data_IF_291553094544
#
_entry.id   IF_291553094544
#
_cell.length_a   1.000
_cell.length_b   1.000
_cell.length_c   1.000
_cell.angle_alpha   90.00
_cell.angle_beta   90.00
_cell.angle_gamma   90.00
#
_symmetry.space_group_name_H-M   'P 1'
#
loop_
_entity.id
_entity.type
_entity.pdbx_description
1 polymer ?
#
# COMPACT_ATOMS: atom_id res chain seq x y z
N UNK A 1 89.50 18.66 6.96
CA UNK A 1 88.18 19.17 6.66
C UNK A 1 86.68 18.86 7.51
N UNK A 2 85.65 19.60 7.38
CA UNK A 2 84.74 19.60 8.85
C UNK A 2 83.93 19.22 8.49
N UNK A 3 82.81 18.69 8.53
CA UNK A 3 81.45 18.09 7.95
C UNK A 3 80.90 18.61 8.95
N UNK A 4 79.89 19.69 8.48
CA UNK A 4 78.50 20.61 8.95
C UNK A 4 77.46 19.52 8.87
N UNK A 5 76.61 19.15 9.80
CA UNK A 5 75.66 18.08 10.08
C UNK A 5 74.55 19.03 9.93
N UNK A 6 73.53 19.57 9.44
CA UNK A 6 72.55 20.31 9.76
C UNK A 6 71.29 19.28 10.10
N UNK A 7 70.81 19.59 11.29
CA UNK A 7 69.75 18.56 11.71
C UNK A 7 68.17 19.64 11.61
N UNK A 8 67.18 19.13 10.63
CA UNK A 8 66.67 19.85 10.27
C UNK A 8 65.12 19.57 11.73
N UNK A 9 64.50 20.67 12.14
CA UNK A 9 63.67 20.36 12.86
C UNK A 9 62.26 20.01 12.82
N UNK A 10 61.65 18.63 12.88
CA UNK A 10 60.52 18.80 12.30
C UNK A 10 59.32 19.79 12.72
N UNK A 11 58.40 20.15 11.50
CA UNK A 11 57.43 20.39 11.74
C UNK A 11 56.26 20.21 12.73
N UNK A 12 55.36 20.43 13.38
CA UNK A 12 54.26 19.94 13.88
C UNK A 12 53.13 19.10 13.00
N UNK A 13 53.12 18.34 13.01
CA UNK A 13 51.83 17.94 12.65
C UNK A 13 50.61 18.07 13.46
N UNK A 14 49.77 19.36 13.14
CA UNK A 14 48.47 20.11 14.04
C UNK A 14 47.22 18.62 13.59
N UNK A 15 47.42 17.55 14.62
CA UNK A 15 46.12 16.74 14.00
C UNK A 15 44.69 17.43 14.10
N UNK A 16 44.38 17.90 12.86
CA UNK A 16 43.24 17.83 13.12
C UNK A 16 41.90 17.77 13.33
N UNK A 17 41.58 17.52 14.56
CA UNK A 17 40.56 16.94 15.58
C UNK A 17 39.39 16.49 14.25
N UNK A 18 38.70 15.89 14.44
CA UNK A 18 37.86 15.38 13.52
C UNK A 18 36.52 16.47 14.27
N UNK A 19 35.88 16.93 12.97
CA UNK A 19 34.56 18.20 13.30
C UNK A 19 33.27 17.05 13.87
N UNK A 20 33.17 16.83 14.77
CA UNK A 20 31.93 16.30 15.16
C UNK A 20 30.94 17.02 14.50
N UNK A 21 30.13 16.64 13.00
CA UNK A 21 28.82 17.22 12.34
C UNK A 21 27.83 16.83 13.36
N UNK A 22 27.59 18.29 14.37
CA UNK A 22 26.39 18.38 15.36
C UNK A 22 25.02 17.67 14.52
N UNK A 23 24.60 16.86 14.98
CA UNK A 23 22.88 16.31 14.32
C UNK A 23 22.55 17.01 14.37
N UNK A 24 22.09 17.86 13.35
CA UNK A 24 20.75 18.61 13.40
C UNK A 24 19.56 18.50 14.42
N UNK A 25 19.31 18.43 16.02
CA UNK A 25 18.37 17.86 16.29
C UNK A 25 17.17 18.51 16.12
N UNK A 26 16.80 19.70 15.60
CA UNK A 26 15.65 20.03 15.19
C UNK A 26 14.59 19.52 14.78
N UNK A 27 13.53 19.58 15.36
CA UNK A 27 12.14 19.08 15.23
C UNK A 27 11.69 19.39 13.55
N UNK A 28 11.39 18.17 12.30
CA UNK A 28 11.19 18.82 11.02
C UNK A 28 9.97 19.77 11.00
N UNK A 29 10.33 20.24 10.14
CA UNK A 29 8.81 21.27 9.97
C UNK A 29 7.50 20.62 9.97
N UNK A 30 6.46 21.59 10.24
CA UNK A 30 5.17 20.50 9.90
C UNK A 30 4.91 20.79 8.29
N UNK A 31 4.48 20.18 7.95
CA UNK A 31 4.37 20.33 5.90
C UNK A 31 5.97 19.70 4.98
N UNK A 32 6.81 19.36 6.02
CA UNK A 32 7.83 18.47 5.36
C UNK A 32 7.23 17.17 5.09
N UNK A 33 8.04 15.87 4.47
CA UNK A 33 7.82 14.72 4.16
C UNK A 33 8.70 13.88 5.50
N UNK A 34 10.15 14.51 6.05
CA UNK A 34 10.25 14.08 6.81
C UNK A 34 9.24 13.94 8.49
N UNK A 35 9.06 15.52 8.21
CA UNK A 35 7.54 15.31 9.55
C UNK A 35 6.70 14.12 9.68
N UNK A 36 6.03 13.54 8.74
CA UNK A 36 5.53 12.75 8.07
C UNK A 36 5.38 11.14 8.90
N UNK A 37 6.78 11.27 9.24
CA UNK A 37 7.94 10.16 9.73
C UNK A 37 7.82 10.29 11.09
N UNK A 38 7.65 11.30 11.63
CA UNK A 38 7.73 11.11 13.30
C UNK A 38 6.11 10.66 13.49
N UNK A 39 5.07 11.07 12.84
CA UNK A 39 4.23 10.43 13.31
C UNK A 39 3.81 8.72 13.73
N UNK A 40 4.64 8.23 12.53
CA UNK A 40 5.01 6.33 12.19
C UNK A 40 4.95 6.15 13.84
N UNK A 41 5.53 6.50 14.97
CA UNK A 41 6.13 6.06 16.12
C UNK A 41 4.85 5.99 17.05
N UNK A 42 3.98 6.86 16.65
CA UNK A 42 2.90 7.12 17.86
C UNK A 42 1.94 6.54 17.41
N UNK A 43 1.35 6.31 16.10
CA UNK A 43 -0.12 5.98 15.34
C UNK A 43 0.52 4.54 15.14
N UNK A 44 1.26 3.39 14.59
CA UNK A 44 1.98 2.41 14.55
C UNK A 44 1.68 1.28 15.05
N UNK A 45 0.94 1.04 16.44
CA UNK A 45 0.33 0.26 16.33
C UNK A 45 -1.45 0.37 16.76
N UNK A 46 -2.00 1.12 15.76
CA UNK A 46 -2.96 1.60 15.87
C UNK A 46 -3.69 0.68 14.85
N UNK A 47 -4.66 -0.43 15.40
CA UNK A 47 -5.67 -1.62 14.38
C UNK A 47 -5.83 -0.99 12.85
N UNK A 48 -5.97 -1.74 11.74
CA UNK A 48 -6.39 -1.46 10.38
C UNK A 48 -6.95 -2.44 10.03
N UNK A 49 -8.27 -2.04 9.17
CA UNK A 49 -8.55 -0.99 8.33
C UNK A 49 -9.43 -0.21 8.73
N UNK A 50 -9.35 1.01 8.42
CA UNK A 50 -10.02 2.74 8.75
C UNK A 50 -11.15 2.80 7.67
N UNK A 51 -12.21 3.54 8.26
CA UNK A 51 -12.81 4.44 7.18
C UNK A 51 -12.18 5.43 6.55
N UNK A 52 -12.16 6.10 5.69
CA UNK A 52 -10.84 7.00 4.71
C UNK A 52 -12.28 8.08 4.39
N UNK A 53 -11.89 9.24 4.31
CA UNK A 53 -12.88 10.55 4.41
C UNK A 53 -12.20 11.43 4.31
N UNK A 54 -12.93 12.41 3.02
CA UNK A 54 -12.28 13.71 2.65
C UNK A 54 -12.40 14.68 4.24
N UNK A 55 -13.93 14.28 4.52
CA UNK A 55 -14.26 15.24 5.85
C UNK A 55 -13.63 14.47 6.86
N UNK A 56 -12.82 14.89 7.48
CA UNK A 56 -11.82 14.98 8.87
C UNK A 56 -10.58 14.00 8.72
N UNK A 57 -10.05 14.61 6.93
CA UNK A 57 -8.86 14.26 6.85
C UNK A 57 -7.95 15.60 6.87
N UNK A 58 -6.81 15.64 7.10
CA UNK A 58 -5.80 16.96 7.22
C UNK A 58 -5.07 16.86 5.39
N UNK A 59 -5.76 18.11 4.88
CA UNK A 59 -4.88 17.91 3.53
C UNK A 59 -3.45 18.24 3.70
N UNK A 60 -2.69 17.34 2.75
CA UNK A 60 -0.98 17.63 3.06
C UNK A 60 -0.43 17.70 1.75
N UNK A 61 0.48 18.53 1.41
CA UNK A 61 1.03 18.47 0.20
C UNK A 61 2.11 17.70 0.62
N UNK A 62 2.66 16.97 -0.63
CA UNK A 62 3.87 15.68 -1.02
C UNK A 62 4.16 16.06 -2.51
N UNK A 63 5.66 15.87 -2.69
CA UNK A 63 5.83 15.97 -3.95
C UNK A 63 5.52 14.47 -4.62
N UNK A 64 5.16 14.53 -5.72
CA UNK A 64 4.75 13.75 -6.68
C UNK A 64 5.01 12.10 -6.32
N UNK A 65 3.88 11.45 -6.39
CA UNK A 65 4.52 10.02 -6.21
C UNK A 65 5.32 9.52 -7.52
N UNK A 66 6.04 8.69 -7.57
CA UNK A 66 6.76 8.47 -9.13
C UNK A 66 7.00 7.14 -9.50
N UNK A 67 6.82 6.20 -10.16
CA UNK A 67 6.18 4.40 -10.53
C UNK A 67 7.62 4.47 -11.34
N UNK A 68 8.54 3.29 -11.16
CA UNK A 68 9.40 2.66 -12.03
C UNK A 68 9.45 1.95 -12.06
N UNK A 69 9.77 1.30 -13.55
CA UNK A 69 9.87 -0.19 -13.79
C UNK A 69 8.57 -1.29 -13.79
N UNK A 70 7.44 -0.09 -13.88
CA UNK A 70 6.12 -0.84 -14.15
C UNK A 70 5.37 -1.49 -15.34
N UNK A 71 6.57 -1.02 -16.24
CA UNK A 71 6.04 -1.06 -17.40
C UNK A 71 7.12 -2.56 -18.14
N UNK A 72 8.19 -2.73 -17.09
CA UNK A 72 9.03 -4.10 -17.33
C UNK A 72 8.59 -5.25 -17.14
N UNK A 73 8.38 -6.18 -18.47
CA UNK A 73 8.09 -7.54 -18.01
C UNK A 73 8.59 -7.81 -17.23
N UNK A 74 8.05 -8.84 -15.87
CA UNK A 74 8.21 -10.03 -15.10
C UNK A 74 9.04 -11.29 -16.28
N UNK A 75 10.32 -12.33 -15.61
CA UNK A 75 10.41 -13.22 -15.95
C UNK A 75 9.07 -14.50 -15.17
N UNK A 76 8.88 -14.36 -14.55
CA UNK A 76 7.44 -15.16 -14.27
C UNK A 76 6.69 -14.56 -13.21
N UNK A 77 5.21 -14.46 -13.16
CA UNK A 77 4.22 -14.21 -12.52
C UNK A 77 3.92 -15.82 -11.95
N UNK A 78 3.40 -15.70 -10.75
CA UNK A 78 2.42 -16.82 -9.65
C UNK A 78 1.55 -16.22 -9.23
N UNK A 79 0.28 -17.04 -10.02
CA UNK A 79 -0.78 -16.78 -8.87
C UNK A 79 -1.67 -17.80 -7.90
N UNK A 80 -1.58 -17.58 -6.81
CA UNK A 80 -1.84 -18.46 -5.57
C UNK A 80 -3.46 -18.40 -5.19
N UNK A 81 -3.56 -19.61 -4.91
CA UNK A 81 -4.51 -19.28 -4.21
C UNK A 81 -4.40 -20.14 -2.66
N UNK A 82 -4.15 -18.90 -1.73
CA UNK A 82 -3.75 -19.35 -0.12
C UNK A 82 -4.05 -20.49 0.42
N UNK A 83 -5.86 -20.18 -0.47
CA UNK A 83 -6.44 -20.95 0.83
C UNK A 83 -7.26 -20.26 1.63
N UNK A 84 -6.73 -18.56 1.42
CA UNK A 84 -7.29 -17.16 2.88
C UNK A 84 -7.40 -15.74 1.83
N UNK A 85 -6.82 -16.02 0.54
CA UNK A 85 -6.57 -14.89 -0.18
C UNK A 85 -6.05 -15.58 -1.73
N UNK A 86 -6.48 -14.68 -2.38
CA UNK A 86 -5.27 -14.55 -3.58
C UNK A 86 -4.01 -14.01 -3.62
N UNK A 87 -3.18 -14.49 -3.91
CA UNK A 87 -1.57 -13.57 -4.13
C UNK A 87 -1.34 -13.50 -5.77
N UNK A 88 -0.68 -12.70 -6.09
CA UNK A 88 0.50 -12.49 -6.72
C UNK A 88 1.64 -12.21 -6.68
N UNK A 89 2.72 -12.90 -7.16
CA UNK A 89 3.56 -12.63 -7.14
C UNK A 89 4.74 -12.85 -8.34
N UNK A 90 6.05 -12.06 -8.44
CA UNK A 90 6.38 -12.06 -9.55
C UNK A 90 7.84 -12.16 -9.32
N UNK A 91 9.01 -12.36 -10.62
CA UNK A 91 9.82 -12.15 -10.21
C UNK A 91 10.33 -11.57 -12.07
N UNK A 92 11.20 -10.30 -11.73
CA UNK A 92 12.14 -9.80 -12.60
C UNK A 92 14.00 -10.04 -12.86
N UNK A 93 14.39 -10.37 -14.20
CA UNK A 93 15.61 -10.44 -14.16
C UNK A 93 16.61 -9.71 -14.39
N UNK A 94 16.18 -8.11 -14.12
CA UNK A 94 16.29 -6.73 -14.03
C UNK A 94 16.06 -6.26 -13.11
N UNK A 95 16.05 -4.40 -12.32
CA UNK A 95 15.40 -4.27 -11.29
C UNK A 95 13.61 -4.72 -11.16
N UNK A 96 13.30 -4.54 -9.97
CA UNK A 96 11.81 -4.79 -9.39
C UNK A 96 11.16 -3.78 -9.80
N UNK A 97 9.92 -3.57 -9.90
CA UNK A 97 8.92 -2.04 -10.20
C UNK A 97 9.23 -1.79 -8.33
N UNK A 98 9.18 -0.20 -8.73
CA UNK A 98 9.00 0.72 -7.38
C UNK A 98 8.68 1.64 -7.62
N UNK A 99 8.75 2.55 -5.93
CA UNK A 99 7.85 3.54 -5.61
C UNK A 99 9.31 4.59 -5.15
N UNK A 100 9.37 6.09 -5.72
CA UNK A 100 9.78 6.91 -5.07
C UNK A 100 8.38 8.42 -4.42
N UNK A 101 9.03 8.86 -3.96
CA UNK A 101 8.86 10.22 -3.72
C UNK A 101 6.99 9.89 -3.15
N UNK A 102 6.17 11.52 -3.46
CA UNK A 102 5.18 11.43 -2.55
C UNK A 102 5.93 11.45 -1.09
N UNK A 103 4.79 10.78 -0.31
CA UNK A 103 5.31 11.09 1.00
C UNK A 103 6.39 9.50 1.98
N UNK A 104 6.94 9.47 0.59
CA UNK A 104 8.23 8.14 0.70
C UNK A 104 9.52 9.25 0.44
N UNK A 105 10.48 8.74 1.76
CA UNK A 105 12.13 9.60 1.64
C UNK A 105 12.70 8.59 0.92
N UNK A 106 12.18 7.69 0.90
CA UNK A 106 13.21 6.00 0.29
C UNK A 106 12.50 5.40 -0.92
N UNK A 107 13.07 4.94 -1.44
CA UNK A 107 12.39 3.77 -2.86
C UNK A 107 12.02 2.27 -1.71
N UNK A 108 10.55 1.83 -2.34
CA UNK A 108 10.30 0.85 -2.05
C UNK A 108 9.58 0.24 -3.16
N UNK A 109 10.02 -1.40 -2.83
CA UNK A 109 10.22 -2.05 -3.97
C UNK A 109 8.96 -2.70 -3.80
N UNK A 110 8.21 -3.31 -4.93
CA UNK A 110 6.90 -4.09 -5.37
C UNK A 110 7.46 -5.22 -4.21
N UNK A 111 6.90 -5.98 -3.81
CA UNK A 111 6.58 -7.66 -2.95
C UNK A 111 5.53 -8.48 -4.06
N UNK A 112 4.70 -7.91 -3.49
CA UNK A 112 3.17 -8.71 -3.89
C UNK A 112 2.12 -8.22 -3.92
N UNK A 113 1.05 -8.69 -4.66
CA UNK A 113 -0.35 -8.25 -4.56
C UNK A 113 -1.13 -9.56 -4.29
N UNK A 114 -2.11 -8.83 -2.95
CA UNK A 114 -3.26 -9.57 -2.68
C UNK A 114 -4.59 -9.20 -2.58
N UNK A 115 -5.59 -10.07 -2.59
CA UNK A 115 -6.89 -9.32 -3.18
C UNK A 115 -8.06 -9.51 -1.38
N UNK A 116 -8.58 -8.92 -1.50
CA UNK A 116 -10.46 -9.19 -0.23
C UNK A 116 -11.52 -9.17 -1.16
N UNK A 117 -12.11 -9.93 -0.80
CA UNK A 117 -13.73 -9.75 -1.47
C UNK A 117 -14.81 -10.11 -0.36
N UNK A 118 -15.71 -9.73 -0.48
CA UNK A 118 -17.36 -10.58 0.45
C UNK A 118 -18.06 -11.34 -0.62
N UNK A 119 -19.24 -11.54 0.08
CA UNK A 119 -20.24 -12.08 -0.39
C UNK A 119 -21.11 -11.81 -1.34
N UNK A 120 -21.21 -10.17 -0.94
CA UNK A 120 -22.48 -9.61 -2.12
C UNK A 120 -21.61 -8.17 -2.97
N UNK A 121 -22.40 -7.70 -3.37
CA UNK A 121 -21.95 -6.51 -4.08
C UNK A 121 -21.59 -5.15 -3.30
N UNK A 122 -22.22 -4.79 -1.92
CA UNK A 122 -22.09 -4.08 -0.72
C UNK A 122 -20.74 -3.95 0.49
N UNK A 123 -20.26 -5.66 0.28
CA UNK A 123 -19.20 -5.87 1.18
C UNK A 123 -18.16 -6.54 0.38
N UNK A 124 -17.12 -6.40 0.74
CA UNK A 124 -15.24 -7.40 0.10
C UNK A 124 -14.22 -6.07 0.07
N UNK A 125 -14.37 -5.40 0.30
CA UNK A 125 -13.26 -4.23 0.88
C UNK A 125 -13.04 -4.20 2.31
N UNK A 126 -11.81 -4.34 2.74
CA UNK A 126 -11.42 -3.91 4.13
C UNK A 126 -11.65 -2.45 4.72
N UNK A 127 -10.95 -1.57 3.62
CA UNK A 127 -11.29 -0.30 3.67
C UNK A 127 -12.30 -0.24 3.28
N UNK A 128 -13.15 1.09 3.99
CA UNK A 128 -15.16 2.23 3.78
C UNK A 128 -13.83 3.22 3.28
N UNK A 129 -14.87 4.03 2.12
CA UNK A 129 -14.46 5.16 1.81
C UNK A 129 -16.16 5.95 2.12
N UNK A 130 -16.09 7.22 2.55
CA UNK A 130 -17.05 7.27 3.24
C UNK A 130 -18.31 6.28 4.27
N UNK A 131 -17.72 5.52 4.72
CA UNK A 131 -18.92 4.30 5.41
C UNK A 131 -19.35 3.78 4.21
N UNK A 132 -19.04 3.63 3.56
CA UNK A 132 -19.40 2.58 2.05
C UNK A 132 -18.00 1.66 1.85
N UNK A 133 -18.51 0.36 1.86
CA UNK A 133 -18.41 -0.91 1.29
C UNK A 133 -17.87 -1.04 -0.23
N UNK A 134 -16.91 -1.39 -0.89
CA UNK A 134 -17.45 -2.06 -2.23
C UNK A 134 -16.85 -3.36 -2.35
N UNK A 135 -17.65 -4.18 -3.47
CA UNK A 135 -17.22 -6.22 -3.63
C UNK A 135 -15.73 -6.59 -3.56
N UNK A 136 -14.49 -5.71 -3.89
CA UNK A 136 -13.29 -5.92 -3.74
C UNK A 136 -12.10 -5.04 -3.62
N UNK A 137 -11.10 -5.45 -3.20
CA UNK A 137 -9.99 -4.83 -2.47
C UNK A 137 -8.71 -5.20 -2.98
N UNK A 138 -8.01 -4.71 -3.98
CA UNK A 138 -6.48 -5.03 -4.55
C UNK A 138 -5.46 -4.37 -3.31
N UNK A 139 -4.52 -5.21 -2.73
CA UNK A 139 -3.66 -4.50 -1.86
C UNK A 139 -2.57 -5.41 -2.43
N UNK A 140 -1.72 -3.97 -2.69
CA UNK A 140 -0.07 -4.04 -3.63
C UNK A 140 0.89 -3.82 -2.65
N UNK A 141 1.79 -4.64 -2.18
CA UNK A 141 2.36 -4.44 -0.84
C UNK A 141 3.99 -3.90 -1.59
N UNK A 142 4.43 -3.10 -0.74
CA UNK A 142 5.76 -2.82 -1.05
C UNK A 142 6.83 -2.75 0.03
N UNK A 143 8.28 -2.60 -0.27
CA UNK A 143 9.04 -2.94 1.21
C UNK A 143 10.27 -1.74 1.24
N UNK A 144 10.47 -0.99 1.51
CA UNK A 144 11.93 -0.37 1.64
C UNK A 144 12.69 -0.93 1.13
N UNK A 145 13.69 -0.40 0.21
CA UNK A 145 14.80 -1.33 -0.58
C UNK A 145 15.99 -0.92 0.61
N UNK A 146 16.26 -0.38 1.41
CA UNK A 146 17.46 -0.58 2.16
C UNK A 146 17.07 -1.84 3.29
N UNK A 147 16.21 -2.29 3.37
CA UNK A 147 15.72 -3.56 4.71
C UNK A 147 16.34 -5.02 3.77
N UNK A 148 16.90 -4.62 2.33
CA UNK A 148 16.72 -6.09 1.37
C UNK A 148 15.41 -6.77 1.37
N UNK A 149 14.79 -7.61 2.28
CA UNK A 149 13.79 -8.47 2.18
C UNK A 149 12.48 -7.43 2.49
N UNK A 150 11.52 -8.43 2.45
CA UNK A 150 10.00 -8.08 3.36
C UNK A 150 10.27 -8.22 4.90
N UNK A 151 10.51 -9.38 5.26
CA UNK A 151 11.03 -10.00 6.38
C UNK A 151 11.70 -9.19 7.14
N UNK A 152 12.46 -8.39 6.69
CA UNK A 152 13.36 -7.71 7.28
C UNK A 152 12.63 -6.00 8.09
N UNK A 153 12.05 -5.70 6.98
CA UNK A 153 11.20 -4.32 6.36
C UNK A 153 10.00 -4.32 7.77
N UNK A 154 9.44 -5.96 7.59
CA UNK A 154 8.41 -5.68 8.81
C UNK A 154 9.11 -5.44 10.45
N UNK A 155 10.12 -5.52 10.18
CA UNK A 155 10.66 -5.36 12.08
C UNK A 155 10.88 -3.57 11.79
N UNK A 156 10.66 -2.81 10.89
CA UNK A 156 10.92 -1.74 10.98
C UNK A 156 9.24 -0.53 10.64
N UNK A 157 9.72 0.27 11.85
CA UNK A 157 7.74 1.18 11.34
C UNK A 157 8.03 1.89 10.15
N UNK A 158 8.61 2.04 9.15
CA UNK A 158 8.81 2.57 8.05
C UNK A 158 9.43 1.93 6.70
N UNK A 159 9.14 0.25 7.35
CA UNK A 159 10.13 -0.65 5.74
C UNK A 159 8.66 -1.03 5.30
N UNK A 160 7.80 -0.60 5.37
CA UNK A 160 6.30 -1.42 4.46
C UNK A 160 5.12 0.11 4.38
N UNK A 161 5.03 -0.09 2.66
CA UNK A 161 3.91 0.43 2.58
C UNK A 161 2.95 -0.27 1.52
N UNK A 162 1.69 -0.49 1.82
CA UNK A 162 0.42 -0.91 1.01
C UNK A 162 -0.70 0.25 0.63
N UNK A 163 -0.45 0.17 -1.06
CA UNK A 163 -1.58 1.04 -1.56
C UNK A 163 -2.89 -0.28 -1.74
N UNK A 164 -3.67 0.34 -1.14
CA UNK A 164 -4.86 -0.46 -1.23
C UNK A 164 -6.09 -0.17 -2.52
N UNK A 165 -6.43 -0.03 -3.45
CA UNK A 165 -7.12 -0.17 -4.91
C UNK A 165 -8.39 -0.74 -4.47
N UNK A 166 -9.27 0.30 -4.59
CA UNK A 166 -11.35 0.10 -4.20
C UNK A 166 -11.41 -0.25 -5.83
N UNK A 167 -12.26 -1.50 -5.56
CA UNK A 167 -13.03 -2.11 -6.70
C UNK A 167 -14.26 -2.26 -7.01
N UNK A 168 -14.93 -1.53 -7.63
CA UNK A 168 -16.29 -1.16 -7.19
C UNK A 168 -16.99 -1.41 -8.20
N UNK A 169 -18.23 -2.28 -8.35
CA UNK A 169 -18.77 -3.03 -9.34
C UNK A 169 -19.39 -1.54 -10.76
N UNK A 170 -19.34 -2.69 -11.43
CA UNK A 170 -19.15 -1.50 -12.78
C UNK A 170 -19.84 -2.47 -13.79
N UNK A 171 -20.71 -1.79 -15.05
CA UNK A 171 -21.60 -2.00 -16.08
C UNK A 171 -20.85 -3.38 -17.21
N UNK A 172 -19.55 -2.82 -16.89
CA UNK A 172 -18.42 -3.31 -17.83
C UNK A 172 -16.89 -4.14 -17.49
N UNK A 173 -16.77 -5.32 -17.67
CA UNK A 173 -15.49 -5.89 -17.45
C UNK A 173 -14.70 -4.62 -17.36
N UNK A 174 -13.50 -4.78 -16.52
CA UNK A 174 -12.19 -4.12 -16.32
C UNK A 174 -11.22 -4.83 -17.15
N UNK A 175 -10.72 -4.58 -18.30
CA UNK A 175 -9.33 -5.18 -19.59
C UNK A 175 -7.86 -5.41 -18.00
N UNK A 176 -7.92 -4.74 -17.24
CA UNK A 176 -6.84 -4.80 -16.46
C UNK A 176 -6.77 -5.73 -15.44
N UNK A 177 -8.57 -6.23 -15.16
CA UNK A 177 -8.34 -7.47 -14.51
C UNK A 177 -8.40 -9.00 -15.36
N UNK A 178 -8.75 -8.45 -16.25
CA UNK A 178 -9.02 -9.93 -17.31
C UNK A 178 -7.91 -11.48 -17.28
N UNK A 179 -6.23 -11.04 -17.11
CA UNK A 179 -5.43 -11.79 -16.87
C UNK A 179 -5.33 -12.46 -15.63
N UNK A 180 -5.57 -11.78 -14.76
CA UNK A 180 -6.02 -12.13 -13.29
C UNK A 180 -7.67 -12.96 -13.25
N UNK A 181 -8.49 -12.58 -13.71
CA UNK A 181 -9.68 -13.59 -14.00
C UNK A 181 -9.24 -14.71 -14.71
N UNK A 182 -9.14 -14.61 -15.44
CA UNK A 182 -8.76 -15.81 -16.63
C UNK A 182 -7.83 -17.01 -15.92
N UNK A 183 -6.67 -16.41 -14.62
CA UNK A 183 -6.32 -17.43 -13.96
C UNK A 183 -6.83 -18.33 -12.89
N UNK A 184 -7.79 -17.76 -12.51
CA UNK A 184 -8.77 -18.20 -10.95
C UNK A 184 -9.42 -19.27 -11.29
N UNK A 185 -9.34 -19.63 -12.51
CA UNK A 185 -9.97 -21.07 -13.13
C UNK A 185 -8.85 -22.47 -12.37
N UNK A 186 -8.07 -22.01 -12.73
CA UNK A 186 -7.13 -23.03 -12.20
C UNK A 186 -6.14 -22.88 -11.00
N UNK A 187 -6.37 -22.35 -10.35
CA UNK A 187 -6.38 -22.23 -8.95
C UNK A 187 -7.67 -22.17 -8.03
N UNK A 188 -8.40 -22.78 -7.75
CA UNK A 188 -9.11 -22.62 -7.50
C UNK A 188 -9.69 -23.41 -6.47
N UNK A 189 -8.60 -24.53 -6.51
CA UNK A 189 -8.43 -25.41 -5.39
C UNK A 189 -7.37 -24.69 -4.24
N UNK A 190 -7.67 -24.47 -2.73
CA UNK A 190 -6.75 -23.79 -1.89
C UNK A 190 -5.45 -24.58 -1.92
N UNK A 191 -4.71 -23.91 -1.91
CA UNK A 191 -2.87 -24.19 -1.78
C UNK A 191 -2.57 -24.54 -3.11
N UNK A 192 -3.22 -24.35 -4.30
CA UNK A 192 -2.87 -24.39 -5.16
C UNK A 192 -2.49 -23.18 -5.99
N UNK A 193 -1.35 -23.29 -7.72
CA UNK A 193 -0.61 -22.19 -8.24
C UNK A 193 -1.17 -22.11 -9.56
N UNK A 194 -0.55 -21.18 -10.41
CA UNK A 194 -0.44 -21.16 -11.50
C UNK A 194 0.48 -19.85 -11.88
N UNK A 195 0.94 -20.10 -13.22
CA UNK A 195 1.57 -19.31 -13.76
C UNK A 195 0.90 -18.33 -14.72
N UNK A 196 0.78 -17.38 -14.43
CA UNK A 196 0.35 -16.42 -15.86
C UNK A 196 1.12 -16.22 -16.92
N UNK A 197 1.28 -15.40 -17.81
CA UNK A 197 2.17 -15.05 -19.09
C UNK A 197 2.67 -13.63 -18.25
N UNK A 198 4.26 -12.99 -19.13
CA UNK A 198 4.66 -11.75 -18.75
C UNK A 198 3.82 -11.16 -18.97
N UNK A 199 2.96 -10.11 -18.08
CA UNK A 199 2.77 -8.87 -18.05
C UNK A 199 3.17 -8.03 -17.20
N UNK A 200 3.51 -6.68 -17.98
CA UNK A 200 3.88 -5.90 -16.88
C UNK A 200 3.05 -5.38 -15.98
N UNK A 201 3.27 -4.59 -14.95
CA UNK A 201 2.42 -4.54 -13.63
C UNK A 201 1.50 -3.11 -14.20
N UNK A 202 2.09 -2.15 -14.61
CA UNK A 202 1.22 -1.57 -15.04
C UNK A 202 -0.16 -1.76 -16.13
N UNK A 203 -0.28 -2.86 -16.21
CA UNK A 203 -1.46 -3.40 -16.93
C UNK A 203 -2.30 -3.95 -16.07
N UNK A 204 -1.99 -4.08 -15.10
CA UNK A 204 -2.87 -4.06 -13.39
C UNK A 204 -3.54 -3.29 -12.91
N UNK A 205 -2.45 -2.60 -12.82
CA UNK A 205 -2.18 -1.16 -11.03
C UNK A 205 -2.42 0.23 -12.09
N UNK A 206 -3.56 0.70 -12.35
CA UNK A 206 -3.34 2.41 -12.18
C UNK A 206 -2.60 2.82 -11.54
N UNK A 207 -1.79 3.56 -11.79
CA UNK A 207 -0.34 4.69 -11.78
C UNK A 207 -1.30 5.71 -11.66
N UNK A 208 -0.92 6.67 -10.04
CA UNK A 208 -1.82 7.86 -9.94
C UNK A 208 -0.45 8.53 -9.30
N UNK A 209 -0.50 9.58 -9.59
CA UNK A 209 0.57 11.22 -8.96
C UNK A 209 -0.07 11.69 -7.62
N UNK A 210 -1.22 11.53 -7.41
CA UNK A 210 -1.93 12.71 -6.62
C UNK A 210 -3.32 12.04 -6.53
N UNK A 211 -4.01 12.80 -5.17
CA UNK A 211 -5.17 12.17 -4.80
C UNK A 211 -5.52 11.01 -4.34
N UNK A 212 -4.33 10.57 -2.96
CA UNK A 212 -5.11 9.77 -2.46
C UNK A 212 -4.89 9.85 -0.92
N UNK A 213 -5.85 9.25 -0.08
CA UNK A 213 -5.54 9.01 1.46
C UNK A 213 -3.96 8.13 1.73
N UNK A 214 -3.76 9.08 3.31
CA UNK A 214 -2.56 8.20 4.26
C UNK A 214 -2.88 8.33 5.52
N UNK A 215 -2.49 7.53 5.60
CA UNK A 215 -2.10 6.92 7.36
C UNK A 215 -1.74 5.90 8.02
N UNK A 216 -0.79 5.92 9.18
CA UNK A 216 -0.03 5.12 9.75
C UNK A 216 -1.25 3.79 10.40
N UNK A 217 -0.91 2.62 10.38
CA UNK A 217 -1.57 1.38 10.83
C UNK A 217 -0.64 -0.04 10.96
N UNK A 218 -1.27 -0.78 11.08
CA UNK A 218 -1.38 -2.11 11.28
C UNK A 218 -1.75 -2.92 9.92
N UNK A 219 -0.61 -3.94 9.93
CA UNK A 219 -0.52 -4.91 8.59
C UNK A 219 -0.78 -6.15 9.61
N UNK A 220 -2.01 -6.61 9.30
CA UNK A 220 -1.59 -8.19 10.07
C UNK A 220 -1.00 -9.09 8.73
N UNK A 221 -0.03 -9.92 8.96
CA UNK A 221 0.66 -11.10 8.43
C UNK A 221 0.56 -12.29 9.06
N UNK A 222 1.52 -13.23 8.14
CA UNK A 222 1.23 -14.56 9.32
C UNK A 222 2.17 -14.37 10.84
N UNK A 223 3.07 -13.99 11.01
CA UNK A 223 3.71 -13.87 12.11
C UNK A 223 3.21 -12.67 12.91
N UNK A 224 2.44 -12.00 12.88
CA UNK A 224 1.74 -10.87 13.84
C UNK A 224 1.33 -9.82 12.94
N UNK A 225 1.05 -8.78 13.59
CA UNK A 225 0.47 -7.41 13.79
C UNK A 225 1.98 -7.02 13.30
N UNK A 226 2.46 -5.87 12.06
CA UNK A 226 3.05 -5.03 11.71
C UNK A 226 2.57 -3.72 11.30
N UNK A 227 3.82 -2.73 11.28
CA UNK A 227 3.12 -1.34 10.76
C UNK A 227 3.24 -0.90 9.27
N UNK A 228 2.64 -0.56 8.82
CA UNK A 228 2.19 0.01 7.51
C UNK A 228 1.89 1.44 7.49
N UNK A 229 2.57 1.99 6.17
CA UNK A 229 1.84 3.19 5.80
C UNK A 229 0.82 2.54 4.62
N UNK A 230 -0.47 2.79 4.92
CA UNK A 230 -1.51 2.64 4.43
C UNK A 230 -1.90 4.07 2.92
N UNK A 231 -2.07 3.94 1.91
CA UNK A 231 -2.26 4.53 0.85
C UNK A 231 -3.33 4.03 -0.01
N UNK A 232 -4.78 5.16 0.17
CA UNK A 232 -5.63 4.62 -0.89
C UNK A 232 -6.32 5.78 -1.52
N UNK A 233 -5.87 5.35 -3.47
CA UNK A 233 -5.84 6.34 -3.87
C UNK A 233 -7.70 6.15 -4.06
N UNK A 234 -7.92 8.02 -4.68
CA UNK A 234 -8.96 8.37 -4.57
C UNK A 234 -9.64 7.76 -5.53
N UNK A 235 -9.20 7.41 -7.07
CA UNK A 235 -9.36 6.87 -8.06
C UNK A 235 -9.80 5.34 -8.04
N UNK A 236 -10.87 5.14 -8.13
CA UNK A 236 -11.26 3.60 -8.33
C UNK A 236 -11.26 2.55 -9.09
N UNK A 237 -10.95 1.36 -9.17
CA UNK A 237 -11.02 0.66 -10.14
C UNK A 237 -12.49 0.01 -9.99
N UNK A 238 -12.84 -0.75 -11.23
CA UNK A 238 -14.50 -1.05 -11.85
C UNK A 238 -14.29 -2.43 -11.98
N UNK A 239 -15.07 -3.37 -11.57
CA UNK A 239 -14.96 -4.54 -12.25
C UNK A 239 -16.70 -5.13 -12.58
N UNK A 240 -16.77 -6.01 -13.55
CA UNK A 240 -17.97 -5.95 -13.43
C UNK A 240 -18.70 -7.62 -12.71
N UNK A 241 -19.84 -7.34 -12.72
CA UNK A 241 -20.73 -9.13 -12.06
C UNK A 241 -19.91 -10.29 -12.42
N UNK A 242 -19.62 -10.23 -13.43
CA UNK A 242 -18.81 -11.60 -13.52
C UNK A 242 -17.68 -11.86 -13.20
N UNK A 243 -16.63 -11.01 -12.98
CA UNK A 243 -15.31 -10.76 -12.41
C UNK A 243 -15.33 -10.44 -11.01
N UNK A 244 -16.12 -9.94 -10.44
CA UNK A 244 -16.18 -10.02 -9.05
C UNK A 244 -16.50 -11.45 -8.64
N UNK A 245 -17.66 -12.25 -9.23
CA UNK A 245 -17.94 -13.56 -8.71
C UNK A 245 -16.98 -14.30 -9.23
N UNK A 246 -16.31 -14.62 -9.89
CA UNK A 246 -15.10 -15.43 -10.14
C UNK A 246 -14.18 -15.49 -8.84
N UNK A 247 -13.91 -14.23 -8.43
CA UNK A 247 -13.09 -14.47 -7.02
C UNK A 247 -13.51 -15.54 -5.87
N UNK A 248 -15.29 -15.26 -6.01
CA UNK A 248 -16.03 -16.14 -4.87
C UNK A 248 -16.05 -17.21 -5.38
N UNK A 249 -15.80 -17.99 -6.29
CA UNK A 249 -15.38 -19.48 -6.15
C UNK A 249 -13.94 -19.84 -6.33
N UNK A 250 -13.39 -19.60 -5.91
CA UNK A 250 -11.87 -19.64 -4.91
C UNK A 250 -12.69 -20.64 -3.86
N UNK A 251 -12.07 -21.63 -2.99
CA UNK A 251 -12.02 -22.12 -2.42
C UNK A 251 -11.38 -22.77 -1.36
N UNK A 252 -11.34 -22.88 0.19
CA UNK A 252 -10.83 -22.77 1.27
C UNK A 252 -9.80 -24.10 1.45
N UNK A 253 -9.51 -24.39 2.26
CA UNK A 253 -8.69 -25.69 2.58
C UNK A 253 -9.57 -26.58 2.89
N UNK A 254 -11.04 -26.44 3.44
CA UNK A 254 -12.17 -27.42 3.55
C UNK A 254 -12.71 -27.19 2.09
N UNK A 255 -12.52 -27.10 0.94
CA UNK A 255 -13.26 -27.20 0.01
C UNK A 255 -14.68 -25.96 -0.31
N UNK A 256 -14.71 -25.28 0.86
CA UNK A 256 -15.72 -24.50 0.99
C UNK A 256 -15.59 -23.37 -0.19
N UNK A 257 -16.55 -22.30 -0.82
CA UNK A 257 -16.27 -20.96 -1.46
C UNK A 257 -15.74 -20.33 -0.37
N UNK A 258 -14.73 -19.77 -0.58
CA UNK A 258 -14.83 -18.35 -0.48
C UNK A 258 -15.47 -16.96 -0.51
N UNK A 259 -16.20 -16.97 0.07
CA UNK A 259 -17.51 -16.23 -0.15
C UNK A 259 -16.85 -14.89 0.38
N UNK A 260 -16.43 -14.54 1.95
CA UNK A 260 -15.88 -13.75 2.11
C UNK A 260 -14.40 -13.75 3.35
N UNK A 261 -14.20 -12.28 2.69
CA UNK A 261 -12.27 -12.64 2.85
C UNK A 261 -12.05 -11.01 2.97
N UNK A 262 -12.81 -10.21 3.99
CA UNK A 262 -12.46 -9.14 4.13
C UNK A 262 -12.20 -8.67 5.94
N UNK A 263 -11.60 -7.85 6.88
CA UNK A 263 -11.57 -7.35 7.67
C UNK A 263 -12.36 -6.83 8.57
N UNK A 264 -12.99 -6.53 9.74
CA UNK A 264 -13.38 -5.58 10.62
C UNK A 264 -12.68 -4.42 10.35
N UNK A 265 -14.15 -3.18 10.26
CA UNK A 265 -13.25 -2.19 10.24
C UNK A 265 -12.68 -1.48 11.35
N UNK A 266 -11.82 -1.22 12.03
CA UNK A 266 -11.15 -0.12 13.21
C UNK A 266 -11.82 1.07 13.26
N UNK A 267 -11.75 1.51 14.73
CA UNK A 267 -12.15 2.88 14.63
C UNK A 267 -11.04 3.83 14.94
N UNK A 268 -10.91 4.99 14.04
CA UNK A 268 -9.49 6.09 13.72
C UNK A 268 -8.87 6.12 15.29
N UNK A 269 -9.86 6.35 15.93
CA UNK A 269 -9.11 7.17 17.00
C UNK A 269 -8.65 8.65 16.98
N UNK A 270 -7.39 8.88 17.62
CA UNK A 270 -6.65 9.96 17.26
C UNK A 270 -5.82 10.15 16.07
N UNK A 271 -5.90 9.33 15.26
CA UNK A 271 -4.68 8.83 14.46
C UNK A 271 -4.77 9.75 13.71
N UNK A 272 -3.96 10.54 12.60
CA UNK A 272 -3.95 11.75 11.36
C UNK A 272 -4.08 10.66 10.59
N UNK A 273 -5.13 10.96 9.48
CA UNK A 273 -5.62 10.61 8.40
C UNK A 273 -5.46 11.97 7.02
N UNK A 274 -4.83 12.06 6.61
CA UNK A 274 -4.10 12.89 5.27
C UNK A 274 -4.59 12.72 3.95
N UNK A 275 -5.25 13.78 3.24
CA UNK A 275 -5.16 13.92 2.26
C UNK A 275 -3.93 14.26 1.21
N UNK A 276 -3.61 13.57 0.45
CA UNK A 276 -2.55 13.67 -0.20
C UNK A 276 -2.52 14.35 -1.22
N UNK A 277 -2.14 15.80 -1.64
CA UNK A 277 -2.35 16.64 -3.02
C UNK A 277 -0.82 17.00 -3.42
N UNK A 278 -0.20 16.43 -4.28
CA UNK A 278 0.84 17.11 -4.85
C UNK A 278 1.07 18.61 -4.82
N UNK A 279 2.01 19.00 -5.14
CA UNK A 279 2.57 20.35 -4.91
C UNK A 279 2.42 20.94 -6.47
N UNK A 280 2.76 20.28 -7.30
CA UNK A 280 2.59 20.78 -8.63
C UNK A 280 1.00 21.34 -8.63
N UNK A 281 0.07 20.54 -8.27
CA UNK A 281 -1.42 21.09 -8.71
C UNK A 281 -1.87 22.06 -7.66
N UNK A 282 -1.01 22.95 -6.92
CA UNK A 282 -0.75 23.83 -6.30
C UNK A 282 -0.69 25.02 -7.04
N UNK A 283 0.19 25.30 -7.61
CA UNK A 283 1.22 25.86 -8.77
C UNK A 283 0.26 26.08 -10.09
N UNK A 284 -0.85 24.99 -10.28
CA UNK A 284 -1.70 25.05 -11.56
C UNK A 284 -2.80 25.89 -11.46
N UNK A 285 -3.27 26.01 -9.92
CA UNK A 285 -4.56 26.61 -9.71
C UNK A 285 -4.54 27.97 -9.88
N UNK A 286 -5.27 28.64 -11.00
CA UNK A 286 -5.80 30.07 -11.57
C UNK A 286 -6.33 30.47 -9.78
N UNK A 287 -6.86 29.68 -8.87
CA UNK A 287 -7.23 30.55 -8.10
C UNK A 287 -5.82 30.74 -6.71
N UNK A 288 -5.86 31.40 -6.23
CA UNK A 288 -4.80 31.85 -4.82
C UNK A 288 -5.67 30.30 -3.61
N UNK A 289 -4.59 29.56 -3.62
CA UNK A 289 -4.88 28.49 -2.11
C UNK A 289 -4.97 29.15 -0.72
N UNK A 290 -5.79 29.85 -0.96
CA UNK A 290 -6.22 30.14 0.68
C UNK A 290 -6.09 28.63 1.83
N UNK A 291 -5.20 28.74 2.64
CA UNK A 291 -5.01 27.94 3.76
C UNK A 291 -6.48 27.60 4.39
N UNK A 292 -6.93 26.68 3.67
CA UNK A 292 -8.21 26.09 4.27
C UNK A 292 -8.27 26.05 5.84
N UNK A 293 -8.86 26.94 6.72
CA UNK A 293 -8.86 26.47 8.11
C UNK A 293 -9.58 25.03 8.22
N UNK A 294 -9.28 24.53 8.85
CA UNK A 294 -9.71 22.71 9.01
C UNK A 294 -11.49 22.47 9.01
N UNK A 295 -12.38 23.76 8.60
CA UNK A 295 -13.90 23.74 9.28
C UNK A 295 -14.43 24.22 7.59
N UNK A 296 -13.45 24.31 6.83
CA UNK A 296 -14.32 24.28 5.46
C UNK A 296 -13.94 23.89 3.85
N UNK A 297 -13.78 22.66 3.80
CA UNK A 297 -13.55 21.17 3.14
C UNK A 297 -14.32 21.67 1.86
N UNK A 298 -15.47 22.31 2.37
CA UNK A 298 -16.52 22.85 0.81
C UNK A 298 -16.37 23.64 0.01
N UNK A 299 -15.02 23.67 -0.18
CA UNK A 299 -14.36 24.80 -1.63
C UNK A 299 -13.78 24.26 -2.25
N UNK A 300 -13.60 22.94 -2.19
CA UNK A 300 -12.93 21.96 -3.46
C UNK A 300 -13.30 21.89 -4.48
N UNK A 301 -12.56 22.39 -5.70
CA UNK A 301 -13.14 22.71 -7.05
C UNK A 301 -14.27 22.01 -7.68
N UNK A 302 -15.32 22.62 -8.80
CA UNK A 302 -16.08 21.17 -9.18
C UNK A 302 -16.10 20.38 -9.62
N UNK A 303 -15.01 20.04 -10.24
CA UNK A 303 -14.08 19.00 -10.81
C UNK A 303 -14.25 17.57 -9.43
N UNK A 304 -13.96 18.25 -8.12
CA UNK A 304 -14.09 17.50 -6.97
C UNK A 304 -15.46 17.00 -6.63
N UNK A 305 -16.33 17.88 -7.19
CA UNK A 305 -17.83 17.35 -7.47
C UNK A 305 -18.06 16.42 -7.86
N UNK A 306 -17.66 16.70 -9.60
CA UNK A 306 -19.01 16.10 -10.29
C UNK A 306 -18.21 14.48 -10.76
N UNK A 307 -16.88 13.84 -9.68
CA UNK A 307 -16.32 12.46 -9.26
C UNK A 307 -16.95 12.16 -8.26
N UNK A 308 -17.48 13.07 -7.38
CA UNK A 308 -18.36 12.98 -6.30
C UNK A 308 -19.36 11.59 -6.20
N UNK A 309 -18.91 10.20 -5.72
CA UNK A 309 -19.90 9.25 -5.07
C UNK A 309 -21.25 9.55 -5.32
N UNK A 310 -21.53 9.58 -6.38
CA UNK A 310 -23.28 9.82 -6.38
C UNK A 310 -23.98 7.89 -5.65
N UNK A 311 -24.80 8.52 -4.63
CA UNK A 311 -24.91 7.56 -4.14
C UNK A 311 -26.48 7.48 -4.43
N UNK A 312 -27.05 6.32 -5.36
CA UNK A 312 -27.99 5.89 -5.16
C UNK A 312 -29.39 6.92 -4.59
N UNK A 313 -30.18 6.88 -4.85
CA UNK A 313 -31.37 7.45 -3.40
C UNK A 313 -31.57 6.46 -2.59
N UNK A 314 -31.52 6.48 -1.30
CA UNK A 314 -31.26 5.71 -0.08
C UNK A 314 -33.15 5.76 -0.01
N UNK A 315 -33.21 4.25 -0.35
CA UNK A 315 -34.64 3.30 0.57
C UNK A 315 -34.25 3.33 1.72
N UNK A 316 -34.77 4.21 2.55
CA UNK A 316 -34.64 3.79 4.11
C UNK A 316 -34.76 2.31 4.46
N UNK A 317 -34.10 1.54 4.70
CA UNK A 317 -34.42 -0.07 5.07
C UNK A 317 -33.73 0.16 6.91
N UNK A 318 -34.83 -0.18 7.73
CA UNK A 318 -34.86 -1.06 8.75
C UNK A 318 -33.94 -1.52 9.18
N UNK A 319 -32.61 -2.22 9.19
CA UNK A 319 -31.79 -3.22 9.99
C UNK A 319 -31.78 -3.21 11.18
N UNK A 320 -32.76 -4.45 11.94
CA UNK A 320 -32.59 -5.07 13.27
C UNK A 320 -30.68 -5.61 13.15
N UNK A 321 -30.40 -5.17 14.27
CA UNK A 321 -29.27 -5.36 14.46
C UNK A 321 -29.67 -7.04 15.30
N UNK A 322 -28.74 -8.34 14.28
CA UNK A 322 -28.16 -9.37 14.87
C UNK A 322 -26.66 -9.42 15.22
N UNK A 323 -26.64 -10.17 16.29
CA UNK A 323 -25.44 -10.43 16.93
C UNK A 323 -24.14 -11.21 16.07
N UNK A 324 -23.01 -10.15 16.31
CA UNK A 324 -22.10 -11.08 15.68
C UNK A 324 -21.33 -12.26 16.74
N UNK A 325 -21.13 -12.88 15.68
CA UNK A 325 -20.05 -13.87 16.45
C UNK A 325 -19.01 -13.68 15.67
N UNK A 326 -17.72 -13.50 16.71
CA UNK A 326 -16.41 -13.14 16.39
C UNK A 326 -15.77 -14.78 15.41
N UNK A 327 -15.52 -14.98 14.33
CA UNK A 327 -14.83 -15.70 14.04
C UNK A 327 -13.17 -15.36 13.96
N UNK A 328 -12.15 -16.08 15.05
CA UNK A 328 -11.00 -15.34 15.18
C UNK A 328 -10.27 -16.74 14.07
N UNK A 329 -9.28 -16.47 12.82
CA UNK A 329 -8.69 -17.27 12.13
C UNK A 329 -7.68 -17.27 12.68
N UNK A 330 -7.40 -18.56 12.88
CA UNK A 330 -6.51 -19.18 13.92
C UNK A 330 -4.91 -19.69 13.52
N UNK A 331 -5.43 -20.04 11.96
CA UNK A 331 -3.89 -20.80 10.87
C UNK A 331 -3.33 -20.20 10.08
N UNK A 332 -2.31 -19.34 10.73
CA UNK A 332 -1.19 -18.64 10.35
C UNK A 332 -0.33 -18.80 9.84
N UNK A 333 -0.12 -20.16 9.83
CA UNK A 333 1.32 -21.15 9.48
C UNK A 333 1.24 -21.29 8.05
N UNK A 334 0.22 -21.47 7.56
CA UNK A 334 0.48 -21.92 5.93
C UNK A 334 0.87 -20.55 5.30
N UNK A 335 0.39 -19.42 5.47
CA UNK A 335 0.55 -18.58 4.62
C UNK A 335 2.19 -18.13 4.31
N UNK A 336 3.30 -18.62 5.51
CA UNK A 336 4.76 -18.33 5.93
C UNK A 336 5.32 -19.45 4.80
N UNK A 337 5.15 -20.41 5.18
CA UNK A 337 6.01 -20.91 3.89
C UNK A 337 5.59 -21.24 2.18
N UNK A 338 4.68 -20.42 1.48
CA UNK A 338 4.50 -20.02 0.77
C UNK A 338 5.32 -18.12 0.30
N UNK A 339 5.01 -17.39 1.20
CA UNK A 339 6.14 -16.87 1.56
C UNK A 339 7.47 -16.55 0.97
N UNK A 340 7.85 -17.91 1.95
CA UNK A 340 9.52 -17.99 1.89
C UNK A 340 10.40 -18.63 0.51
N UNK A 341 9.26 -19.43 0.01
CA UNK A 341 9.74 -20.04 -1.54
C UNK A 341 9.67 -18.66 -3.21
N UNK A 342 9.20 -17.50 -2.75
CA UNK A 342 9.36 -16.50 -3.22
C UNK A 342 11.12 -15.96 -3.19
N UNK A 343 11.40 -15.90 -2.13
CA UNK A 343 12.73 -15.03 -1.75
C UNK A 343 13.82 -15.64 -1.67
N UNK A 344 14.08 -17.14 -1.65
CA UNK A 344 15.31 -18.08 -1.29
C UNK A 344 15.18 -18.71 -2.79
N UNK A 345 15.80 -18.17 -3.66
CA UNK A 345 16.19 -18.08 -4.96
C UNK A 345 18.13 -18.10 -4.91
N UNK A 346 18.67 -18.70 -4.13
CA UNK A 346 20.16 -18.80 -3.95
C UNK A 346 20.43 -19.33 -5.09
N UNK A 347 21.88 -18.48 -5.86
CA UNK A 347 22.42 -18.85 -7.11
C UNK A 347 23.00 -20.11 -6.58
N UNK A 348 22.60 -21.34 -6.98
CA UNK A 348 23.28 -22.59 -7.53
C UNK A 348 23.33 -22.71 -8.42
N UNK A 349 24.50 -23.15 -9.24
CA UNK A 349 25.36 -23.35 -10.28
C UNK A 349 25.06 -24.34 -11.10
N UNK A 350 24.35 -24.68 -12.18
CA UNK A 350 25.55 -25.45 -12.88
C UNK A 350 23.89 -25.19 -14.23
#
# INVERSE_FOLDING_TARGET
>A
MQIKVNIGIGAEDTEKEPQKEEEDTSEPEFGSVEWLYHLSDAERNLPSPIDVSITGSTVYSCPELRWYNFDVYPHKIKITNTGHTLLIGAKWKTERPYLEGGPLLEKHILSQIHFHWGENMMEGTDHTVDKIRHPVEMQVTFFKSEYLTQDEAFCHSDGVVVICYIIQYGANPDDRLTWVIDALPKVREAHTSTRAGPYPMSTLLPMFAADYFLYWGSLSAAKGDYVARWIVPRTNMSASFEQITEFRKLLDPWDEPLKKKFRTLQERGDRHLFFINPQWSQHNSLLPIRRVPETSISVLSPAYQANSWMLPPQNKVNLKTDTQEEYYCTDHAALNAQLISVDTGVLGSE
#
